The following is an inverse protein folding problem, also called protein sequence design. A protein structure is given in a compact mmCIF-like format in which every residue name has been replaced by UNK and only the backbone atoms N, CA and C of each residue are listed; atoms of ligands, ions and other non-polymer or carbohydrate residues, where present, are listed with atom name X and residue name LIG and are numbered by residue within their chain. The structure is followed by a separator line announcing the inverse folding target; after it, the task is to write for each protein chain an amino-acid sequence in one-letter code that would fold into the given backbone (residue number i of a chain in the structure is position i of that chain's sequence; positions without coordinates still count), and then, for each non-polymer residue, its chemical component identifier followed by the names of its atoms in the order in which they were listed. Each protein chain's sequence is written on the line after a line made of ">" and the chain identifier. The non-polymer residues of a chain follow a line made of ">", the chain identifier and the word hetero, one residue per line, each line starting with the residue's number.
data_IF_206685022531
#
_entry.id   IF_206685022531
#
_cell.length_a   1.000
_cell.length_b   1.000
_cell.length_c   1.000
_cell.angle_alpha   90.00
_cell.angle_beta   90.00
_cell.angle_gamma   90.00
#
_symmetry.space_group_name_H-M   'P 1'
#
loop_
_entity.id
_entity.type
_entity.pdbx_description
1 polymer ?
#
# COMPACT_ATOMS: atom_id res chain seq x y z
N UNK A 1 109.57 -8.66 -43.90
CA UNK A 1 108.46 -9.72 -43.95
C UNK A 1 107.66 -10.39 -42.86
N UNK A 2 108.72 -9.98 -41.91
CA UNK A 2 108.32 -10.70 -40.49
C UNK A 2 107.40 -10.06 -39.70
N UNK A 3 107.62 -8.73 -39.76
CA UNK A 3 106.41 -7.65 -38.30
C UNK A 3 104.90 -8.65 -38.41
N UNK A 4 104.56 -8.37 -40.10
CA UNK A 4 103.36 -8.84 -39.98
C UNK A 4 102.28 -9.60 -40.01
N UNK A 5 103.48 -10.72 -40.07
CA UNK A 5 102.61 -12.38 -39.58
C UNK A 5 102.65 -12.84 -37.97
N UNK A 6 103.72 -11.51 -37.25
CA UNK A 6 103.71 -11.78 -35.98
C UNK A 6 102.53 -10.82 -35.55
N UNK A 7 102.26 -9.75 -35.84
CA UNK A 7 100.45 -9.31 -35.42
C UNK A 7 99.32 -9.93 -36.04
N UNK A 8 99.56 -10.36 -36.76
CA UNK A 8 98.37 -11.47 -37.13
C UNK A 8 97.95 -12.57 -36.05
N UNK A 9 99.55 -13.37 -35.61
CA UNK A 9 99.59 -14.60 -34.90
C UNK A 9 99.31 -14.20 -33.59
N UNK A 10 99.41 -12.63 -32.67
CA UNK A 10 99.31 -12.41 -31.79
C UNK A 10 97.95 -12.07 -31.52
N UNK A 11 96.49 -11.40 -32.61
CA UNK A 11 95.06 -11.15 -32.92
C UNK A 11 94.63 -12.53 -32.44
N UNK A 12 94.94 -13.57 -33.55
CA UNK A 12 94.63 -14.89 -33.03
C UNK A 12 94.58 -15.96 -31.77
N UNK A 13 95.24 -15.41 -31.16
CA UNK A 13 95.75 -15.96 -29.74
C UNK A 13 95.19 -15.62 -28.69
N UNK A 14 94.32 -14.09 -29.01
CA UNK A 14 93.52 -13.04 -27.85
C UNK A 14 91.83 -13.78 -27.75
N UNK A 15 92.05 -15.38 -27.40
CA UNK A 15 90.57 -15.51 -27.20
C UNK A 15 89.97 -14.39 -25.67
N UNK A 16 89.00 -13.56 -26.57
CA UNK A 16 88.61 -12.38 -26.24
C UNK A 16 87.05 -12.73 -25.54
N UNK A 17 86.62 -12.88 -24.60
CA UNK A 17 86.02 -13.69 -23.73
C UNK A 17 84.94 -12.62 -23.73
N UNK A 18 84.34 -12.45 -24.24
CA UNK A 18 83.16 -11.53 -23.67
C UNK A 18 81.61 -11.80 -22.99
N UNK A 19 81.91 -11.79 -21.90
CA UNK A 19 80.71 -11.99 -21.24
C UNK A 19 79.68 -10.87 -21.24
N UNK A 20 78.36 -11.15 -21.80
CA UNK A 20 77.07 -10.31 -21.83
C UNK A 20 76.44 -10.51 -20.12
N UNK A 21 76.75 -9.38 -19.64
CA UNK A 21 76.03 -8.65 -18.77
C UNK A 21 74.51 -8.23 -19.35
N UNK A 22 73.39 -8.43 -18.73
CA UNK A 22 72.49 -7.90 -19.02
C UNK A 22 72.27 -6.54 -18.42
N UNK A 23 72.36 -5.23 -18.93
CA UNK A 23 71.91 -4.21 -18.52
C UNK A 23 70.58 -3.56 -18.74
N UNK A 24 69.96 -3.51 -18.08
CA UNK A 24 68.26 -2.61 -18.24
C UNK A 24 68.67 -1.44 -17.61
N UNK A 25 68.00 -0.36 -18.59
CA UNK A 25 68.86 1.14 -18.10
C UNK A 25 69.63 1.52 -17.27
N UNK A 26 71.13 0.80 -17.55
CA UNK A 26 72.29 0.74 -17.10
C UNK A 26 73.30 0.80 -18.82
N UNK A 27 74.21 1.21 -18.73
CA UNK A 27 75.00 0.85 -19.55
C UNK A 27 76.65 0.74 -18.95
N UNK A 28 76.51 0.43 -17.73
CA UNK A 28 77.67 -0.61 -16.72
C UNK A 28 77.06 -1.02 -15.70
N UNK A 29 76.65 -2.66 -16.44
CA UNK A 29 76.12 -2.97 -15.14
C UNK A 29 77.37 -3.81 -14.49
N UNK A 30 77.41 -4.10 -13.11
CA UNK A 30 78.35 -4.70 -12.30
C UNK A 30 78.92 -6.12 -12.72
N UNK A 31 79.94 -6.56 -12.72
CA UNK A 31 80.53 -7.31 -13.78
C UNK A 31 80.54 -8.53 -12.45
N UNK A 32 80.10 -7.91 -11.39
CA UNK A 32 79.25 -9.14 -10.68
C UNK A 32 77.77 -9.92 -10.83
N UNK A 33 76.88 -9.15 -11.58
CA UNK A 33 75.29 -9.26 -12.27
C UNK A 33 75.26 -10.13 -13.29
N UNK A 34 74.36 -10.98 -13.27
CA UNK A 34 74.21 -11.71 -14.33
C UNK A 34 73.28 -10.91 -15.55
N UNK A 35 72.06 -9.97 -14.51
CA UNK A 35 70.87 -9.28 -14.72
C UNK A 35 71.25 -7.75 -13.91
N UNK A 36 71.10 -7.03 -14.47
CA UNK A 36 71.00 -5.46 -13.65
C UNK A 36 69.75 -5.02 -13.89
N UNK A 37 68.75 -4.56 -13.00
CA UNK A 37 67.98 -3.50 -13.35
C UNK A 37 68.13 -2.29 -12.70
N UNK A 38 68.43 -1.12 -13.48
CA UNK A 38 68.78 0.18 -12.66
C UNK A 38 67.43 0.88 -12.83
N UNK A 39 67.08 1.73 -11.63
CA UNK A 39 65.58 2.45 -11.07
C UNK A 39 65.59 3.22 -11.98
N UNK A 40 66.41 4.18 -13.09
CA UNK A 40 66.59 5.69 -13.95
C UNK A 40 67.59 5.00 -14.71
N UNK A 41 67.70 5.93 -15.89
CA UNK A 41 68.58 5.96 -17.02
C UNK A 41 68.80 7.53 -17.31
N UNK A 42 68.05 8.67 -16.35
CA UNK A 42 68.72 9.79 -16.80
C UNK A 42 69.48 9.98 -15.38
N UNK A 43 69.88 9.37 -14.68
CA UNK A 43 70.80 9.72 -13.69
C UNK A 43 70.24 10.27 -12.34
N UNK A 44 69.19 9.36 -12.23
CA UNK A 44 68.29 9.88 -10.88
C UNK A 44 67.30 10.78 -10.53
N UNK A 45 66.93 11.57 -11.76
CA UNK A 45 65.82 12.46 -11.68
C UNK A 45 64.45 12.03 -12.26
N UNK A 46 63.93 10.49 -12.76
CA UNK A 46 63.02 9.82 -12.43
C UNK A 46 63.41 8.48 -12.34
N UNK A 47 62.26 7.57 -11.18
CA UNK A 47 62.74 6.56 -10.81
C UNK A 47 61.63 5.64 -11.48
N UNK A 48 62.09 4.22 -11.86
CA UNK A 48 61.09 3.01 -12.10
C UNK A 48 61.06 1.67 -10.89
N UNK A 49 60.11 1.08 -11.41
CA UNK A 49 60.03 -0.04 -10.28
C UNK A 49 60.02 -1.37 -11.18
N UNK A 50 60.64 -2.81 -10.74
CA UNK A 50 60.20 -3.78 -11.57
C UNK A 50 58.93 -4.45 -10.71
N UNK A 51 58.34 -4.97 -12.16
CA UNK A 51 57.01 -5.80 -11.65
C UNK A 51 57.40 -6.53 -11.96
N UNK A 52 57.30 -7.93 -10.38
CA UNK A 52 57.10 -9.22 -11.02
C UNK A 52 56.05 -9.99 -11.96
N UNK A 53 55.91 -10.91 -12.58
CA UNK A 53 55.32 -12.24 -13.17
C UNK A 53 53.74 -11.86 -11.74
N UNK A 54 52.54 -11.74 -12.35
CA UNK A 54 51.72 -11.12 -11.46
C UNK A 54 50.59 -12.58 -12.20
N UNK A 55 50.39 -12.87 -11.05
CA UNK A 55 49.43 -14.96 -11.21
C UNK A 55 48.34 -13.87 -10.27
N UNK A 56 46.76 -14.49 -11.06
CA UNK A 56 45.25 -13.94 -10.30
C UNK A 56 45.31 -14.34 -9.37
N UNK A 57 45.02 -16.23 -9.22
CA UNK A 57 44.62 -17.00 -8.02
C UNK A 57 45.89 -17.74 -7.47
N UNK A 58 45.82 -18.01 -5.79
CA UNK A 58 46.20 -18.84 -5.53
C UNK A 58 46.49 -20.43 -6.66
N UNK A 59 45.09 -20.61 -7.07
CA UNK A 59 45.38 -22.01 -7.54
C UNK A 59 46.25 -22.14 -9.08
N UNK A 60 46.07 -21.13 -9.24
CA UNK A 60 47.04 -20.68 -10.67
C UNK A 60 49.02 -21.25 -9.98
N UNK A 61 48.89 -19.91 -9.24
CA UNK A 61 50.14 -20.48 -8.44
C UNK A 61 50.97 -21.74 -8.18
N UNK A 62 49.76 -23.12 -8.19
CA UNK A 62 49.71 -24.48 -7.13
C UNK A 62 49.91 -25.02 -8.94
N UNK A 63 49.65 -24.48 -9.90
CA UNK A 63 49.52 -25.22 -11.47
C UNK A 63 51.21 -24.83 -11.58
N UNK A 64 51.92 -24.20 -11.56
CA UNK A 64 52.91 -23.87 -12.10
C UNK A 64 54.19 -24.82 -12.00
N UNK A 65 54.16 -25.98 -10.90
CA UNK A 65 54.63 -26.86 -10.57
C UNK A 65 56.67 -26.29 -11.09
N UNK A 66 57.06 -26.07 -10.62
CA UNK A 66 58.07 -25.34 -10.13
C UNK A 66 59.06 -26.56 -9.21
N UNK A 67 60.23 -26.81 -9.77
CA UNK A 67 61.37 -28.15 -9.30
C UNK A 67 62.45 -27.49 -8.11
N UNK A 68 63.12 -28.29 -7.82
CA UNK A 68 64.41 -27.85 -6.87
C UNK A 68 65.04 -27.18 -7.46
N UNK A 69 65.11 -27.06 -8.65
CA UNK A 69 66.13 -25.55 -9.59
C UNK A 69 66.08 -24.35 -10.13
N UNK A 70 64.30 -24.15 -9.57
CA UNK A 70 63.36 -23.13 -9.56
C UNK A 70 63.74 -22.04 -8.72
N UNK A 71 64.64 -22.53 -7.39
CA UNK A 71 64.54 -21.93 -6.22
C UNK A 71 65.34 -20.34 -6.34
N UNK A 72 64.06 -19.60 -5.97
CA UNK A 72 64.71 -18.16 -6.03
C UNK A 72 63.59 -17.37 -7.35
N UNK A 73 62.85 -18.57 -7.94
CA UNK A 73 61.33 -17.72 -8.81
C UNK A 73 60.55 -17.07 -7.59
N UNK A 74 60.08 -16.00 -8.59
CA UNK A 74 59.08 -15.02 -7.86
C UNK A 74 58.04 -14.50 -8.68
N UNK A 75 56.59 -14.46 -7.54
CA UNK A 75 55.65 -14.31 -8.81
C UNK A 75 54.57 -13.21 -7.57
N UNK A 76 53.72 -12.19 -8.24
CA UNK A 76 53.08 -11.59 -7.46
C UNK A 76 51.24 -11.86 -7.52
N UNK A 77 50.78 -12.70 -6.30
CA UNK A 77 49.75 -13.46 -6.46
C UNK A 77 48.44 -12.36 -5.98
N UNK A 78 47.99 -12.05 -7.18
CA UNK A 78 46.59 -10.83 -6.88
C UNK A 78 45.62 -11.19 -5.87
N UNK A 79 45.12 -12.59 -5.61
CA UNK A 79 44.04 -12.62 -4.83
C UNK A 79 44.67 -12.33 -3.34
N UNK A 80 45.84 -12.86 -2.93
CA UNK A 80 46.51 -12.86 -1.83
C UNK A 80 47.39 -11.50 -1.15
N UNK A 81 47.46 -10.40 -2.64
CA UNK A 81 48.35 -9.57 -2.59
C UNK A 81 49.83 -9.41 -1.98
N UNK A 82 50.43 -10.97 -2.29
CA UNK A 82 51.19 -11.43 -1.94
C UNK A 82 52.50 -11.26 -2.83
N UNK A 83 53.86 -11.22 -2.41
CA UNK A 83 55.04 -11.54 -3.18
C UNK A 83 55.06 -13.07 -2.86
N UNK A 84 55.38 -14.29 -3.44
CA UNK A 84 54.99 -15.52 -3.46
C UNK A 84 57.08 -15.89 -3.58
N UNK A 85 57.76 -16.19 -3.31
CA UNK A 85 59.20 -17.14 -3.67
C UNK A 85 59.11 -18.69 -3.46
N UNK A 86 59.61 -19.05 -4.38
CA UNK A 86 60.15 -20.08 -4.24
C UNK A 86 60.78 -20.78 -3.83
N UNK A 87 61.27 -22.32 -2.58
CA UNK A 87 62.08 -22.54 -1.90
C UNK A 87 63.05 -23.62 -2.40
N UNK A 88 62.48 -23.99 -3.22
CA UNK A 88 63.11 -25.73 -3.81
C UNK A 88 61.62 -26.78 -3.82
N UNK A 89 60.65 -26.33 -2.39
CA UNK A 89 60.01 -27.19 -2.15
C UNK A 89 58.79 -27.18 -1.90
N UNK A 90 58.55 -25.69 -1.62
CA UNK A 90 57.35 -24.75 -1.42
C UNK A 90 57.30 -23.20 -1.54
N UNK A 91 55.89 -22.80 -2.24
CA UNK A 91 56.04 -21.16 -2.19
C UNK A 91 56.09 -20.66 -0.84
N UNK A 92 56.42 -19.69 -0.65
CA UNK A 92 56.64 -18.41 1.01
C UNK A 92 55.95 -17.49 0.20
N UNK A 93 55.30 -17.70 1.24
CA UNK A 93 54.32 -15.80 1.00
C UNK A 93 55.66 -14.60 1.76
N UNK A 94 55.43 -13.54 0.88
CA UNK A 94 55.59 -12.15 1.91
C UNK A 94 56.94 -11.48 0.83
N UNK A 95 57.13 -10.07 0.85
CA UNK A 95 56.21 -9.22 1.90
C UNK A 95 54.48 -9.26 0.66
N UNK A 96 53.56 -9.21 1.47
CA UNK A 96 52.59 -8.91 1.39
C UNK A 96 51.65 -7.35 1.32
N UNK A 97 51.80 -7.32 0.62
CA UNK A 97 50.24 -5.46 0.60
C UNK A 97 48.91 -5.62 0.95
N UNK A 98 48.37 -5.35 1.67
CA UNK A 98 46.73 -5.21 1.49
C UNK A 98 46.35 -5.20 0.21
N UNK A 99 45.48 -6.36 0.25
CA UNK A 99 44.53 -6.12 -1.41
C UNK A 99 43.49 -5.11 -1.22
N UNK A 100 43.37 -4.11 -1.77
CA UNK A 100 42.26 -3.19 -0.89
C UNK A 100 41.12 -3.58 -1.96
N UNK A 101 40.27 -4.65 -1.15
CA UNK A 101 39.18 -4.96 -0.98
C UNK A 101 37.92 -3.44 -1.58
N UNK A 102 37.17 -3.92 -2.99
CA UNK A 102 36.25 -2.94 -2.83
C UNK A 102 34.94 -2.45 -2.07
N UNK A 103 34.72 -1.21 -2.05
CA UNK A 103 33.38 -0.55 -1.41
C UNK A 103 32.38 -1.76 -2.05
N UNK A 104 31.71 -2.46 -0.46
CA UNK A 104 30.28 -3.08 -0.67
C UNK A 104 29.50 -2.86 0.06
N UNK A 105 28.25 -2.74 -0.55
CA UNK A 105 27.14 -2.22 -0.20
C UNK A 105 25.99 -2.85 0.06
N UNK A 106 24.98 -3.00 1.26
CA UNK A 106 23.94 -3.72 1.57
C UNK A 106 22.66 -2.92 1.78
N UNK A 107 21.93 -3.01 1.66
CA UNK A 107 20.62 -2.77 2.75
C UNK A 107 20.47 -3.13 4.10
N UNK A 108 20.64 -2.03 5.11
CA UNK A 108 20.64 -1.77 6.49
C UNK A 108 19.59 -2.82 6.84
N UNK A 109 18.51 -3.73 6.26
CA UNK A 109 17.37 -4.10 6.96
C UNK A 109 17.16 -4.62 5.69
N UNK A 110 16.48 -6.36 6.07
CA UNK A 110 15.89 -6.85 4.84
C UNK A 110 14.68 -6.80 4.60
N UNK A 111 13.55 -5.83 5.58
CA UNK A 111 12.54 -6.12 5.63
C UNK A 111 12.32 -4.38 6.21
N UNK A 112 11.33 -3.55 5.78
CA UNK A 112 10.26 -2.47 6.37
C UNK A 112 8.75 -2.34 6.22
N UNK A 113 7.81 -1.90 6.75
CA UNK A 113 6.72 -1.49 6.48
C UNK A 113 6.05 0.07 6.43
N UNK A 114 5.55 0.32 6.19
CA UNK A 114 4.98 2.01 5.77
C UNK A 114 3.26 1.96 5.70
N UNK A 115 2.78 2.50 6.23
CA UNK A 115 1.21 2.87 6.15
C UNK A 115 1.66 3.57 4.24
N UNK A 116 0.49 2.99 3.57
CA UNK A 116 -0.12 4.23 2.42
C UNK A 116 -0.29 5.35 2.50
N UNK A 117 -1.36 5.64 3.32
CA UNK A 117 -0.93 7.41 3.98
C UNK A 117 0.27 8.03 3.56
N UNK A 118 1.11 7.36 4.23
CA UNK A 118 2.56 7.83 3.70
C UNK A 118 3.18 7.71 2.67
N UNK A 119 3.30 9.15 2.12
CA UNK A 119 4.13 9.05 0.92
C UNK A 119 5.36 8.85 0.36
N UNK A 120 6.07 8.60 1.23
CA UNK A 120 7.53 8.22 0.82
C UNK A 120 8.04 7.34 1.79
N UNK A 121 9.01 6.33 0.91
CA UNK A 121 10.10 5.42 1.01
C UNK A 121 11.44 5.79 1.24
N UNK A 122 11.91 5.39 2.27
CA UNK A 122 13.63 5.66 2.80
C UNK A 122 14.23 3.87 2.59
N UNK A 123 15.76 4.39 1.93
CA UNK A 123 16.35 2.90 2.23
C UNK A 123 17.67 3.40 3.35
N UNK A 124 18.16 2.65 3.92
CA UNK A 124 19.53 2.60 4.74
C UNK A 124 20.04 1.79 4.41
N UNK A 125 21.49 2.13 4.41
CA UNK A 125 22.22 1.39 3.52
C UNK A 125 23.49 1.20 4.51
N UNK A 126 23.82 -0.37 4.78
CA UNK A 126 25.59 -0.84 5.51
C UNK A 126 26.73 -0.17 4.12
N UNK A 127 27.69 0.54 4.25
CA UNK A 127 28.93 0.40 3.68
C UNK A 127 30.11 -0.07 4.51
N UNK A 128 30.80 -1.31 3.62
CA UNK A 128 31.73 -1.94 3.77
C UNK A 128 33.38 -1.52 2.97
N UNK A 129 34.35 -1.11 3.38
CA UNK A 129 35.49 -0.46 2.44
C UNK A 129 35.43 0.67 2.40
N UNK A 130 34.45 1.76 2.94
CA UNK A 130 34.13 3.10 2.60
C UNK A 130 35.01 3.28 1.32
N UNK A 131 34.86 4.29 0.66
CA UNK A 131 35.86 5.19 -0.43
C UNK A 131 36.18 6.56 0.66
N UNK A 132 36.77 6.93 0.80
CA UNK A 132 37.25 8.05 1.34
C UNK A 132 37.46 9.70 0.25
N UNK A 133 37.32 9.08 -1.24
CA UNK A 133 37.42 10.11 -1.84
C UNK A 133 36.46 10.16 -2.87
N UNK A 134 35.41 9.07 -3.25
CA UNK A 134 34.74 9.03 -4.55
C UNK A 134 33.58 8.34 -3.95
N UNK A 135 32.06 8.96 -4.14
CA UNK A 135 31.20 8.57 -4.35
C UNK A 135 30.69 7.19 -4.97
N UNK A 136 29.49 6.47 -4.45
CA UNK A 136 29.27 4.95 -4.59
C UNK A 136 27.97 5.91 -5.39
N UNK A 137 27.75 5.26 -6.29
CA UNK A 137 26.07 5.41 -7.02
C UNK A 137 26.09 3.73 -7.56
N UNK A 138 24.57 3.86 -7.24
CA UNK A 138 23.64 2.76 -7.37
C UNK A 138 22.33 2.74 -7.54
N UNK A 139 21.62 1.83 -8.34
CA UNK A 139 20.19 1.33 -8.88
C UNK A 139 19.36 0.96 -7.73
N UNK A 140 18.29 1.08 -7.65
CA UNK A 140 16.89 0.66 -6.91
C UNK A 140 16.06 0.18 -8.07
N UNK A 141 15.39 -0.84 -7.94
CA UNK A 141 14.21 -1.02 -8.84
C UNK A 141 13.40 -1.69 -7.79
N UNK A 142 11.98 -1.52 -7.63
CA UNK A 142 10.84 -2.03 -7.45
C UNK A 142 10.31 -3.65 -8.47
N UNK A 143 10.12 -4.33 -7.64
CA UNK A 143 9.65 -5.83 -8.92
C UNK A 143 8.17 -5.39 -9.21
N UNK A 144 7.14 -4.73 -8.19
CA UNK A 144 6.14 -4.32 -8.65
C UNK A 144 5.98 -2.63 -8.89
N UNK A 145 5.15 -1.49 -9.42
CA UNK A 145 4.97 -0.79 -9.26
C UNK A 145 3.39 0.18 -9.05
N UNK A 146 2.64 -1.15 -8.95
CA UNK A 146 1.17 -0.40 -9.31
C UNK A 146 0.93 0.36 -8.21
N UNK A 147 1.33 0.67 -6.79
CA UNK A 147 0.87 0.90 -5.80
C UNK A 147 2.29 2.20 -5.45
N UNK A 148 3.02 2.23 -6.08
CA UNK A 148 4.14 3.56 -5.90
C UNK A 148 3.92 5.02 -7.45
N UNK A 149 3.89 5.74 -7.14
CA UNK A 149 4.20 6.69 -8.18
C UNK A 149 4.69 6.52 -9.38
N UNK A 150 6.49 6.31 -9.04
CA UNK A 150 6.95 5.73 -9.93
C UNK A 150 7.17 4.40 -11.07
N UNK A 151 7.45 4.33 -11.93
CA UNK A 151 7.17 3.57 -12.83
C UNK A 151 8.68 2.64 -13.45
N UNK A 152 9.96 3.46 -12.81
CA UNK A 152 11.03 2.95 -13.27
C UNK A 152 12.00 2.65 -12.15
N UNK A 153 13.49 2.22 -12.84
CA UNK A 153 14.30 2.02 -11.03
C UNK A 153 15.01 3.52 -10.50
N UNK A 154 15.07 3.80 -9.93
CA UNK A 154 15.70 5.01 -8.98
C UNK A 154 17.02 5.04 -8.64
N UNK A 155 18.06 5.99 -9.24
CA UNK A 155 19.54 6.42 -8.97
C UNK A 155 19.67 6.58 -7.41
N UNK A 156 20.39 6.20 -6.54
CA UNK A 156 20.98 6.44 -5.24
C UNK A 156 22.67 6.95 -5.17
N UNK A 157 22.77 7.77 -4.90
CA UNK A 157 24.48 8.71 -4.84
C UNK A 157 25.04 8.33 -3.47
N UNK A 158 25.12 7.36 -2.61
CA UNK A 158 26.26 7.27 -1.49
C UNK A 158 27.30 8.24 -1.32
N UNK A 159 27.62 9.42 -0.59
CA UNK A 159 28.47 10.16 -0.21
C UNK A 159 29.84 9.29 -0.46
N UNK A 160 31.37 10.21 -0.08
CA UNK A 160 32.67 9.32 0.35
C UNK A 160 32.52 9.19 1.85
N UNK A 161 33.29 8.96 2.46
CA UNK A 161 33.63 8.55 3.85
C UNK A 161 32.27 8.26 4.57
N UNK A 162 31.78 7.44 4.38
CA UNK A 162 30.47 6.88 4.96
C UNK A 162 30.15 5.87 5.19
N UNK A 163 30.06 4.62 6.49
CA UNK A 163 29.73 3.66 6.81
C UNK A 163 28.63 3.19 6.70
N UNK A 164 27.44 4.22 6.62
CA UNK A 164 26.06 4.09 6.52
C UNK A 164 25.48 4.62 6.17
N UNK A 165 24.52 5.16 5.24
CA UNK A 165 23.93 6.08 4.49
C UNK A 165 22.17 5.51 4.20
N UNK A 166 21.32 6.73 5.14
CA UNK A 166 20.04 7.33 4.49
C UNK A 166 19.68 7.75 3.39
N UNK A 167 19.37 7.14 2.16
CA UNK A 167 18.89 8.19 0.89
C UNK A 167 16.84 8.03 1.40
N UNK A 168 16.32 9.34 1.42
CA UNK A 168 14.99 9.63 1.87
C UNK A 168 14.28 10.00 0.55
N UNK A 169 13.06 9.69 0.56
CA UNK A 169 11.96 9.91 -0.82
C UNK A 169 12.60 9.09 -1.77
N UNK A 170 13.00 8.48 -2.08
CA UNK A 170 13.80 7.37 -3.35
C UNK A 170 12.56 7.08 -4.10
N UNK A 171 11.53 6.58 -3.43
CA UNK A 171 10.33 6.33 -4.17
C UNK A 171 9.00 7.16 -3.52
N UNK A 172 7.78 6.99 -4.10
CA UNK A 172 6.47 7.42 -3.06
C UNK A 172 5.55 6.29 -3.07
N UNK A 173 4.75 6.18 -2.11
CA UNK A 173 3.46 5.55 -2.53
C UNK A 173 1.95 6.01 -2.94
N UNK A 174 1.54 5.39 -3.45
CA UNK A 174 0.26 5.75 -4.26
C UNK A 174 -0.76 5.88 -3.19
N UNK A 175 -1.41 6.92 -2.22
CA UNK A 175 -2.25 6.70 -1.39
C UNK A 175 -3.51 7.05 -1.70
N UNK A 176 -4.55 5.83 -1.97
CA UNK A 176 -6.12 5.83 -1.91
C UNK A 176 -6.63 6.06 -1.21
N UNK A 177 -8.23 5.71 -1.55
CA UNK A 177 -9.56 5.53 -0.26
C UNK A 177 -9.97 4.14 -0.30
N UNK A 178 -9.26 3.21 -1.03
CA UNK A 178 -10.26 2.00 -1.61
C UNK A 178 -9.39 1.15 0.19
N UNK A 179 -9.88 0.18 0.98
CA UNK A 179 -9.39 -0.81 1.50
C UNK A 179 -9.23 -2.03 0.87
N UNK A 180 -7.75 -1.97 1.04
CA UNK A 180 -7.10 -3.15 0.88
C UNK A 180 -6.70 -3.90 1.53
N UNK A 181 -5.75 -5.20 1.14
CA UNK A 181 -4.99 -6.08 1.41
C UNK A 181 -3.99 -5.52 1.80
N UNK A 182 -2.93 -5.90 2.94
CA UNK A 182 -1.40 -5.13 2.84
C UNK A 182 -0.48 -5.98 1.88
N UNK A 183 0.24 -4.98 1.10
CA UNK A 183 0.86 -5.89 -0.15
C UNK A 183 2.51 -5.37 0.04
N UNK A 184 2.99 -6.41 -0.67
CA UNK A 184 4.80 -6.73 -0.38
C UNK A 184 5.10 -6.24 -1.81
N UNK A 185 6.32 -4.91 -1.73
CA UNK A 185 7.00 -4.64 -2.88
C UNK A 185 8.56 -4.99 -2.30
N UNK A 186 8.83 -6.27 -3.21
CA UNK A 186 10.69 -5.72 -3.09
C UNK A 186 11.50 -5.18 -4.25
N UNK A 187 12.46 -4.86 -3.55
CA UNK A 187 13.27 -3.57 -3.80
C UNK A 187 14.50 -4.60 -4.29
N UNK A 188 15.35 -4.10 -5.60
CA UNK A 188 16.23 -4.82 -5.64
C UNK A 188 17.18 -3.85 -5.94
N UNK A 189 18.74 -3.87 -5.71
CA UNK A 189 19.95 -3.20 -5.45
C UNK A 189 20.82 -3.89 -6.96
N UNK A 190 21.27 -2.88 -7.82
CA UNK A 190 22.16 -3.10 -9.08
C UNK A 190 23.05 -2.01 -9.48
N UNK A 191 23.58 -2.35 -10.55
CA UNK A 191 24.60 -1.04 -11.40
C UNK A 191 24.97 -0.28 -10.19
N UNK A 192 26.08 -1.12 -9.37
CA UNK A 192 27.28 -0.47 -8.47
C UNK A 192 27.98 0.37 -9.41
N UNK A 193 28.27 1.73 -9.08
CA UNK A 193 29.72 2.01 -9.64
C UNK A 193 30.55 2.98 -8.61
N UNK A 194 31.74 3.76 -9.12
CA UNK A 194 32.30 3.98 -8.06
C UNK A 194 32.86 3.73 -7.18
N UNK A 195 33.09 4.27 -6.14
CA UNK A 195 33.79 3.64 -4.70
C UNK A 195 35.29 3.68 -4.54
N UNK A 196 35.95 2.39 -3.79
CA UNK A 196 36.82 2.31 -3.59
C UNK A 196 37.32 0.71 -4.26
N UNK A 197 38.05 0.51 -5.33
CA UNK A 197 38.42 -0.61 -5.97
C UNK A 197 37.43 -0.72 -6.84
N UNK A 198 37.00 -2.22 -7.02
CA UNK A 198 35.88 -2.64 -7.61
C UNK A 198 34.34 -2.68 -6.73
N UNK A 199 33.38 -1.77 -6.96
CA UNK A 199 32.45 -2.09 -6.15
C UNK A 199 31.35 -2.95 -6.11
N UNK A 200 30.66 -3.75 -4.93
CA UNK A 200 30.30 -4.74 -5.30
C UNK A 200 28.88 -4.98 -4.42
N UNK A 201 27.92 -5.33 -4.34
CA UNK A 201 26.78 -6.01 -4.09
C UNK A 201 27.11 -7.13 -2.40
N UNK A 202 26.90 -6.47 -1.70
CA UNK A 202 27.09 -7.55 -0.41
C UNK A 202 25.88 -8.54 -0.17
N UNK A 203 25.69 -9.18 0.55
CA UNK A 203 24.85 -10.49 0.99
C UNK A 203 23.08 -9.88 1.23
N UNK A 204 23.04 -8.71 1.65
CA UNK A 204 21.42 -8.10 1.40
C UNK A 204 21.21 -6.99 0.30
N UNK A 205 21.02 -7.85 -0.56
CA UNK A 205 20.79 -7.15 -1.88
C UNK A 205 19.02 -6.69 -2.07
N UNK A 206 18.11 -7.22 -1.80
CA UNK A 206 17.37 -6.97 -1.47
C UNK A 206 16.38 -5.85 0.13
N UNK A 207 15.45 -5.55 -0.49
CA UNK A 207 14.61 -4.87 0.85
C UNK A 207 13.29 -5.25 0.08
N UNK A 208 12.47 -5.53 1.16
CA UNK A 208 10.76 -5.73 1.28
C UNK A 208 10.53 -4.99 1.68
N UNK A 209 9.61 -4.29 1.43
CA UNK A 209 8.32 -3.07 2.17
C UNK A 209 7.15 -4.08 1.99
N UNK A 210 6.72 -4.03 3.18
CA UNK A 210 5.28 -3.87 3.15
C UNK A 210 4.20 -3.23 3.46
N UNK A 211 3.53 -2.48 2.51
CA UNK A 211 2.40 -1.56 2.42
C UNK A 211 1.59 -1.74 3.13
N UNK A 212 1.00 -0.77 3.89
CA UNK A 212 -0.34 -1.35 5.07
C UNK A 212 -1.14 -0.37 4.74
N UNK A 213 -2.56 -0.80 3.89
CA UNK A 213 -3.55 -0.42 3.99
C UNK A 213 -3.96 0.69 5.05
N UNK A 214 -4.28 1.87 4.88
CA UNK A 214 -5.10 2.70 6.26
C UNK A 214 -6.95 3.25 5.65
N UNK A 215 -6.77 2.16 5.01
CA UNK A 215 -8.48 2.75 4.86
C UNK A 215 -9.47 1.57 5.33
N UNK A 216 -10.50 2.00 5.49
CA UNK A 216 -11.99 1.22 6.15
C UNK A 216 -12.33 0.80 4.96
N UNK A 217 -12.74 -0.42 5.33
CA UNK A 217 -13.82 -1.63 4.70
C UNK A 217 -15.04 -1.03 4.58
N UNK A 218 -15.81 -0.51 3.16
CA UNK A 218 -16.84 -0.30 3.24
C UNK A 218 -17.64 -1.71 4.14
N UNK A 219 -19.01 -0.68 4.31
CA UNK A 219 -19.69 -1.83 5.40
C UNK A 219 -21.33 -1.85 4.73
N UNK A 220 -21.55 -1.08 3.72
CA UNK A 220 -22.32 -1.63 2.88
C UNK A 220 -22.86 -2.56 2.64
N UNK A 221 -23.96 -3.55 2.68
CA UNK A 221 -25.13 -2.93 2.30
C UNK A 221 -25.41 -2.85 3.89
N UNK A 222 -25.41 -1.43 4.36
CA UNK A 222 -26.49 -1.27 5.73
C UNK A 222 -28.05 -1.71 5.65
N UNK A 223 -28.48 -2.50 6.52
CA UNK A 223 -29.77 -3.26 7.00
C UNK A 223 -30.12 -2.57 8.36
N UNK A 224 -31.79 -2.18 8.05
CA UNK A 224 -32.52 -2.35 9.53
C UNK A 224 -33.70 -3.03 9.29
N UNK A 225 -33.73 -3.94 10.19
CA UNK A 225 -34.94 -4.61 9.70
C UNK A 225 -35.68 -5.35 11.47
N UNK A 226 -35.75 -4.39 11.39
CA UNK A 226 -36.35 -4.45 12.99
C UNK A 226 -36.78 -6.09 14.07
N UNK A 227 -35.64 -6.90 13.19
CA UNK A 227 -36.26 -7.98 14.31
C UNK A 227 -35.27 -8.05 15.54
N UNK A 228 -34.29 -7.00 15.59
CA UNK A 228 -33.46 -6.89 17.08
C UNK A 228 -34.33 -6.00 17.70
N UNK A 229 -34.04 -5.55 18.94
CA UNK A 229 -34.16 -4.63 19.35
C UNK A 229 -33.67 -3.49 19.16
N UNK A 230 -33.36 -2.75 18.22
CA UNK A 230 -32.69 -1.44 17.94
C UNK A 230 -33.02 0.17 18.23
N UNK A 231 -33.77 0.74 19.04
CA UNK A 231 -34.03 1.88 19.63
C UNK A 231 -33.28 2.35 20.22
N UNK A 232 -32.17 3.41 20.36
CA UNK A 232 -31.16 3.68 21.31
C UNK A 232 -29.75 3.11 20.84
N UNK A 233 -29.58 2.14 19.95
CA UNK A 233 -28.44 2.07 19.42
C UNK A 233 -28.56 1.54 17.98
N UNK A 234 -29.58 1.05 17.24
CA UNK A 234 -29.47 0.84 15.81
C UNK A 234 -30.07 2.38 15.05
N UNK A 235 -31.29 2.63 15.36
CA UNK A 235 -32.03 3.97 15.14
C UNK A 235 -32.66 4.40 16.72
N UNK A 236 -33.54 5.61 15.94
CA UNK A 236 -34.08 6.29 17.31
C UNK A 236 -35.24 7.09 16.77
N UNK A 237 -35.94 7.27 18.05
CA UNK A 237 -37.63 8.02 17.73
C UNK A 237 -37.63 9.21 18.38
N UNK A 238 -37.88 10.29 18.35
CA UNK A 238 -38.58 11.54 18.93
C UNK A 238 -39.01 10.89 20.37
N UNK A 239 -39.85 10.63 20.58
CA UNK A 239 -40.78 9.50 21.53
C UNK A 239 -40.34 8.19 22.16
N UNK A 240 -40.53 7.69 23.30
CA UNK A 240 -40.92 6.40 23.42
C UNK A 240 -41.67 5.42 22.42
N UNK A 241 -41.26 4.56 22.07
CA UNK A 241 -42.28 3.57 21.38
C UNK A 241 -43.17 3.07 22.25
N UNK A 242 -44.60 3.11 21.61
CA UNK A 242 -45.51 2.99 22.43
C UNK A 242 -46.97 2.17 21.91
N UNK A 243 -47.55 1.26 21.95
CA UNK A 243 -48.74 1.74 21.86
C UNK A 243 -50.10 2.11 22.84
N UNK A 244 -50.85 2.64 22.65
CA UNK A 244 -52.07 2.96 23.67
C UNK A 244 -52.85 1.82 23.75
N UNK A 245 -53.17 1.91 25.37
CA UNK A 245 -53.60 0.87 26.06
C UNK A 245 -55.21 1.34 25.97
N UNK A 246 -55.77 -0.05 25.34
CA UNK A 246 -57.40 0.02 25.13
C UNK A 246 -58.15 0.73 24.68
N UNK A 247 -57.88 1.94 23.66
CA UNK A 247 -57.92 2.11 22.63
C UNK A 247 -56.72 1.50 21.28
N UNK A 248 -57.24 1.27 20.71
CA UNK A 248 -56.58 0.35 19.20
C UNK A 248 -56.24 0.96 18.43
N UNK A 249 -55.81 2.46 17.85
CA UNK A 249 -55.76 2.92 16.96
C UNK A 249 -54.28 4.02 17.14
N UNK A 250 -53.82 3.90 17.83
CA UNK A 250 -52.60 4.91 18.45
C UNK A 250 -51.52 4.40 18.55
N UNK A 251 -50.46 4.29 17.75
CA UNK A 251 -49.21 3.29 17.61
C UNK A 251 -48.05 4.16 17.25
N UNK A 252 -46.82 4.04 17.25
CA UNK A 252 -45.73 4.63 17.16
C UNK A 252 -44.92 3.79 18.03
N UNK A 253 -44.36 2.88 17.22
CA UNK A 253 -43.62 1.47 18.01
C UNK A 253 -42.80 0.22 16.34
N UNK A 254 -41.68 0.02 16.72
CA UNK A 254 -41.52 -1.62 16.09
C UNK A 254 -43.10 -2.80 16.66
N UNK A 255 -43.49 -3.26 15.58
CA UNK A 255 -44.56 -4.41 15.95
C UNK A 255 -44.50 -5.64 15.24
N UNK A 256 -45.42 -6.21 16.00
CA UNK A 256 -45.39 -7.55 14.99
C UNK A 256 -46.66 -8.21 14.81
N UNK A 257 -47.40 -8.80 14.09
CA UNK A 257 -48.85 -9.77 13.80
C UNK A 257 -49.47 -9.39 14.87
N UNK A 258 -48.96 -10.04 16.53
CA UNK A 258 -49.59 -10.37 17.77
C UNK A 258 -49.58 -9.07 18.08
N UNK A 259 -49.27 -7.71 18.14
CA UNK A 259 -49.66 -6.78 19.00
C UNK A 259 -51.02 -6.20 18.49
N UNK A 260 -50.92 -6.47 16.95
CA UNK A 260 -52.88 -6.35 16.52
C UNK A 260 -54.10 -7.46 16.37
N UNK A 261 -53.80 -8.60 17.12
CA UNK A 261 -54.52 -9.24 17.89
C UNK A 261 -55.67 -8.79 18.38
N UNK A 262 -55.92 -8.13 19.22
CA UNK A 262 -57.03 -7.56 19.96
C UNK A 262 -58.09 -6.57 18.82
N UNK A 263 -57.29 -5.94 17.82
CA UNK A 263 -57.82 -5.17 16.77
C UNK A 263 -58.87 -5.55 16.08
N UNK A 264 -60.10 -5.29 15.81
CA UNK A 264 -61.35 -5.74 15.12
C UNK A 264 -62.38 -4.41 14.68
N UNK A 265 -63.35 -5.14 14.24
CA UNK A 265 -63.65 -4.09 12.88
C UNK A 265 -63.46 -3.41 12.57
N UNK A 266 -63.72 -2.26 11.97
CA UNK A 266 -63.06 -0.75 11.13
C UNK A 266 -61.89 -0.56 11.54
N UNK A 267 -61.23 -1.16 12.71
CA UNK A 267 -59.67 -1.01 13.34
C UNK A 267 -58.96 -1.95 13.13
N UNK A 268 -59.57 -2.78 12.00
CA UNK A 268 -58.95 -4.47 11.86
C UNK A 268 -57.46 -4.45 11.37
N UNK A 269 -56.17 -4.58 11.85
CA UNK A 269 -54.99 -4.48 10.75
C UNK A 269 -55.18 -5.78 9.84
N UNK A 270 -54.60 -5.68 8.45
CA UNK A 270 -54.73 -6.79 7.47
C UNK A 270 -53.97 -6.33 6.15
N UNK A 271 -52.83 -6.88 6.21
CA UNK A 271 -51.82 -6.86 5.37
C UNK A 271 -51.84 -8.20 4.16
N UNK A 272 -51.49 -7.83 3.08
CA UNK A 272 -50.54 -9.20 2.28
C UNK A 272 -49.89 -9.43 2.05
N UNK A 273 -48.96 -10.40 1.21
CA UNK A 273 -47.48 -10.47 1.83
C UNK A 273 -46.82 -11.12 2.91
N UNK A 274 -45.31 -10.72 3.14
CA UNK A 274 -44.84 -11.17 4.35
C UNK A 274 -43.76 -9.47 3.97
N UNK A 275 -43.62 -8.79 5.52
CA UNK A 275 -42.38 -8.47 5.67
C UNK A 275 -41.13 -8.87 5.77
N UNK A 276 -40.22 -8.68 6.35
CA UNK A 276 -38.69 -9.08 6.39
C UNK A 276 -38.27 -9.35 7.78
N UNK A 277 -38.94 -10.84 7.66
CA UNK A 277 -39.56 -11.36 8.92
C UNK A 277 -40.54 -11.27 9.96
N UNK A 278 -40.73 -10.66 11.52
CA UNK A 278 -42.30 -10.40 12.20
C UNK A 278 -42.22 -9.54 12.87
N UNK A 279 -41.21 -8.34 12.86
CA UNK A 279 -41.01 -7.33 13.51
C UNK A 279 -40.77 -6.15 12.49
N UNK A 280 -41.38 -5.33 12.41
CA UNK A 280 -41.53 -4.25 11.66
C UNK A 280 -41.87 -2.88 12.02
N UNK A 281 -41.41 -1.26 11.93
CA UNK A 281 -42.20 -0.38 12.46
C UNK A 281 -43.35 0.21 12.27
N UNK A 282 -44.01 0.49 13.15
CA UNK A 282 -46.04 1.06 12.51
C UNK A 282 -45.85 1.65 13.21
N UNK A 283 -46.83 3.23 12.46
CA UNK A 283 -47.25 4.35 12.89
C UNK A 283 -48.90 4.54 12.39
N UNK A 284 -49.52 4.96 13.81
CA UNK A 284 -51.17 5.31 12.98
C UNK A 284 -51.56 6.45 14.04
N UNK A 285 -52.02 7.62 14.14
CA UNK A 285 -52.88 8.49 15.49
C UNK A 285 -51.53 8.84 16.37
N UNK A 286 -50.40 9.06 15.88
CA UNK A 286 -49.06 9.32 16.65
C UNK A 286 -48.99 10.50 17.74
N UNK A 287 -50.25 11.33 17.44
CA UNK A 287 -49.99 12.42 18.66
C UNK A 287 -51.27 11.42 19.83
N UNK A 288 -52.01 10.55 19.26
CA UNK A 288 -52.54 9.97 20.50
C UNK A 288 -51.96 9.04 21.51
N UNK A 289 -50.51 8.38 20.67
CA UNK A 289 -50.12 7.46 21.21
C UNK A 289 -49.15 8.00 22.75
N UNK A 290 -49.60 7.22 23.96
CA UNK A 290 -48.88 7.84 25.10
C UNK A 290 -48.19 8.37 26.25
N UNK A 291 -47.21 8.69 24.87
CA UNK A 291 -45.62 9.13 25.43
C UNK A 291 -45.44 10.45 24.23
N UNK A 292 -46.22 10.49 23.21
CA UNK A 292 -46.06 11.78 22.04
C UNK A 292 -46.50 13.03 22.37
N UNK A 293 -45.28 14.35 22.01
CA UNK A 293 -46.04 15.51 22.39
C UNK A 293 -46.25 16.47 21.02
N UNK A 294 -47.05 16.00 20.33
CA UNK A 294 -47.65 16.64 19.30
C UNK A 294 -47.65 15.92 18.07
N UNK A 295 -47.81 16.71 16.65
CA UNK A 295 -48.43 15.72 15.26
C UNK A 295 -47.53 15.00 14.35
N UNK A 296 -46.23 15.56 14.92
CA UNK A 296 -45.21 15.20 14.26
C UNK A 296 -44.35 14.07 14.67
N UNK A 297 -43.71 13.02 14.40
CA UNK A 297 -42.31 11.96 15.15
C UNK A 297 -41.43 11.81 14.15
N UNK A 298 -40.19 11.38 15.03
CA UNK A 298 -39.27 10.93 13.53
C UNK A 298 -38.79 9.83 14.29
N UNK A 299 -38.27 9.10 12.96
CA UNK A 299 -37.13 7.46 13.47
C UNK A 299 -36.00 8.12 12.58
N UNK A 300 -34.81 7.99 13.37
CA UNK A 300 -33.59 8.61 12.31
C UNK A 300 -32.68 7.28 13.00
N UNK A 301 -32.19 6.98 11.76
CA UNK A 301 -30.60 6.19 11.60
C UNK A 301 -29.29 7.12 11.27
N UNK A 302 -28.45 7.16 12.49
CA UNK A 302 -27.48 7.71 12.02
C UNK A 302 -26.25 7.50 11.73
N UNK A 303 -25.22 7.85 11.06
CA UNK A 303 -23.79 7.46 10.91
C UNK A 303 -23.42 6.52 10.40
N UNK A 304 -24.78 5.92 9.03
CA UNK A 304 -24.16 5.00 8.24
C UNK A 304 -23.04 5.27 7.13
N UNK A 305 -22.10 4.63 7.63
CA UNK A 305 -20.57 4.83 6.55
C UNK A 305 -20.64 4.47 5.22
N UNK A 306 -20.10 5.23 4.73
CA UNK A 306 -20.40 5.41 2.54
C UNK A 306 -19.04 5.33 2.19
N UNK A 307 -18.19 5.33 3.21
CA UNK A 307 -16.75 5.90 2.72
C UNK A 307 -16.43 5.12 1.28
N UNK A 308 -15.82 5.95 0.52
CA UNK A 308 -15.27 5.18 -0.46
C UNK A 308 -17.10 4.82 -1.50
N UNK A 309 -18.40 5.04 -1.33
CA UNK A 309 -18.98 4.64 -1.81
C UNK A 309 -19.41 5.63 -2.72
N UNK A 310 -20.24 5.02 -3.90
CA UNK A 310 -20.76 5.32 -5.44
C UNK A 310 -21.58 4.73 -5.59
N UNK A 311 -22.51 5.68 -6.63
CA UNK A 311 -23.80 5.32 -6.99
C UNK A 311 -25.30 4.72 -5.42
N UNK A 312 -24.91 5.23 -4.64
CA UNK A 312 -25.86 4.81 -3.39
C UNK A 312 -27.42 4.92 -3.71
N UNK A 313 -27.43 3.44 -3.28
CA UNK A 313 -29.06 3.26 -3.46
C UNK A 313 -30.05 2.91 -2.37
N UNK A 314 -31.17 4.15 -1.68
CA UNK A 314 -32.05 3.47 -0.66
C UNK A 314 -33.51 2.07 -1.20
N UNK A 315 -33.43 1.29 -0.45
CA UNK A 315 -34.57 0.25 -0.36
C UNK A 315 -35.14 0.62 0.54
N UNK A 316 -37.03 0.34 0.53
CA UNK A 316 -37.71 0.47 1.77
C UNK A 316 -38.53 -0.75 1.73
N UNK A 317 -39.03 -1.51 2.81
CA UNK A 317 -40.35 -2.25 2.41
C UNK A 317 -41.50 -1.40 3.00
N UNK A 318 -42.44 -1.11 2.28
CA UNK A 318 -44.08 -0.53 2.72
C UNK A 318 -45.16 -1.40 2.46
N UNK A 319 -46.38 -0.98 3.24
CA UNK A 319 -47.75 -1.68 3.40
C UNK A 319 -48.73 -0.75 4.45
N UNK A 320 -49.92 -0.65 4.08
CA UNK A 320 -50.53 0.37 4.35
C UNK A 320 -51.63 -1.16 4.74
N UNK A 321 -52.87 -0.76 5.88
CA UNK A 321 -53.94 -1.60 5.98
C UNK A 321 -54.88 -1.87 4.52
N UNK A 322 -55.24 -0.80 4.19
CA UNK A 322 -56.43 -0.96 3.20
C UNK A 322 -56.09 -1.17 1.77
N UNK A 323 -56.75 -2.27 0.91
CA UNK A 323 -57.01 -2.55 -0.34
C UNK A 323 -57.01 -1.09 -1.61
N UNK A 324 -57.14 -0.17 -1.03
CA UNK A 324 -57.81 1.07 -2.08
C UNK A 324 -59.71 1.23 -2.06
N UNK A 325 -59.78 1.26 -0.83
CA UNK A 325 -61.76 1.32 -1.14
C UNK A 325 -61.92 2.24 0.22
N UNK A 326 -60.99 1.80 1.66
CA UNK A 326 -61.79 2.62 2.74
C UNK A 326 -60.56 3.45 3.49
N UNK A 327 -59.99 4.19 2.38
CA UNK A 327 -58.78 4.94 2.67
C UNK A 327 -58.76 6.01 4.11
N UNK A 328 -58.13 6.22 4.55
CA UNK A 328 -58.00 7.23 5.65
C UNK A 328 -56.91 8.68 5.85
N UNK A 329 -55.81 8.44 5.06
CA UNK A 329 -54.94 9.46 5.00
C UNK A 329 -55.69 10.73 4.93
N UNK A 330 -55.23 11.99 5.39
CA UNK A 330 -55.69 13.47 4.97
C UNK A 330 -54.86 13.93 4.33
N UNK A 331 -55.34 15.23 4.00
CA UNK A 331 -54.19 15.97 2.97
C UNK A 331 -53.31 16.12 3.71
N UNK A 332 -53.02 16.53 5.12
CA UNK A 332 -52.04 16.81 5.37
C UNK A 332 -51.15 15.75 6.38
N UNK A 333 -51.09 14.87 5.89
CA UNK A 333 -50.68 13.60 6.60
C UNK A 333 -49.58 12.73 5.56
N UNK A 334 -48.32 12.65 6.32
CA UNK A 334 -47.13 12.65 5.22
C UNK A 334 -46.26 11.05 5.89
N UNK A 335 -45.15 10.67 5.21
CA UNK A 335 -43.98 9.62 5.83
C UNK A 335 -43.02 10.35 4.93
N UNK A 336 -42.34 11.39 4.90
CA UNK A 336 -40.94 11.51 4.78
C UNK A 336 -39.60 10.76 4.81
N UNK A 337 -39.24 10.24 3.96
CA UNK A 337 -37.41 9.98 3.86
C UNK A 337 -36.86 10.68 3.52
N UNK A 338 -35.93 10.98 4.39
CA UNK A 338 -34.34 12.23 4.29
C UNK A 338 -33.68 11.61 4.40
N UNK A 339 -32.55 12.11 3.78
CA UNK A 339 -31.13 11.89 4.36
C UNK A 339 -30.33 13.36 3.99
N UNK A 340 -29.29 13.15 4.47
CA UNK A 340 -27.79 13.88 4.81
C UNK A 340 -26.14 13.02 4.60
N UNK A 341 -25.42 14.02 3.30
CA UNK A 341 -24.21 13.27 3.71
C UNK A 341 -23.33 14.48 4.34
N UNK A 342 -23.04 13.90 5.25
CA UNK A 342 -21.36 14.45 6.07
C UNK A 342 -22.10 15.58 6.40
N UNK A 343 -23.23 15.75 6.88
CA UNK A 343 -24.01 16.92 7.77
C UNK A 343 -24.59 18.40 6.62
N UNK A 344 -24.63 17.95 5.51
CA UNK A 344 -24.50 19.26 4.75
C UNK A 344 -25.53 19.72 4.51
N UNK A 345 -26.38 19.30 5.03
CA UNK A 345 -28.03 19.24 5.46
C UNK A 345 -29.05 18.40 5.10
N UNK A 346 -30.49 18.40 5.10
CA UNK A 346 -31.33 17.46 4.50
C UNK A 346 -31.84 17.47 3.67
N UNK A 347 -32.04 16.61 3.03
CA UNK A 347 -32.76 16.44 1.35
C UNK A 347 -33.64 14.97 1.67
N UNK A 348 -34.61 15.51 0.75
CA UNK A 348 -35.57 14.38 0.75
C UNK A 348 -35.16 13.27 -0.21
N UNK A 349 -35.96 12.28 -0.04
CA UNK A 349 -35.13 11.19 -0.86
C UNK A 349 -36.29 9.92 -1.44
N UNK A 350 -37.36 9.93 -0.60
CA UNK A 350 -38.78 9.24 -0.40
C UNK A 350 -39.97 9.75 -0.12
N UNK A 351 -41.23 10.46 -0.55
CA UNK A 351 -42.35 10.75 0.60
C UNK A 351 -43.48 10.00 -0.01
N UNK A 352 -44.39 9.70 0.59
CA UNK A 352 -45.50 8.63 1.07
C UNK A 352 -46.26 10.20 1.40
N UNK A 353 -47.71 10.98 0.69
CA UNK A 353 -48.22 11.70 0.70
C UNK A 353 -50.05 11.57 0.47
N UNK A 354 -50.82 11.70 0.87
CA UNK A 354 -51.68 11.89 0.36
C UNK A 354 -52.48 12.10 -1.05
N UNK A 355 -53.23 11.16 -1.52
CA UNK A 355 -53.60 11.59 -3.11
C UNK A 355 -54.38 12.82 -3.56
N UNK A 356 -54.89 13.31 -2.29
CA UNK A 356 -56.37 14.37 -2.05
C UNK A 356 -55.63 15.41 -1.28
N UNK A 357 -56.11 16.60 -1.33
CA UNK A 357 -55.97 17.90 -0.27
C UNK A 357 -57.24 17.89 0.29
N UNK A 358 -57.56 16.72 1.12
CA UNK A 358 -58.75 16.39 1.71
C UNK A 358 -59.12 15.36 3.06
N UNK A 359 -59.96 14.33 3.08
CA UNK A 359 -59.97 13.46 3.77
C UNK A 359 -60.52 12.21 3.27
N UNK A 360 -59.89 11.12 3.68
CA UNK A 360 -60.16 9.86 3.18
C UNK A 360 -59.38 9.23 1.71
N UNK A 361 -58.45 9.96 1.50
CA UNK A 361 -57.16 9.90 0.27
C UNK A 361 -56.28 8.39 0.69
N UNK A 362 -56.15 7.94 -0.63
CA UNK A 362 -55.11 7.25 -0.40
C UNK A 362 -53.13 7.53 -0.16
N UNK A 363 -52.82 6.51 0.19
CA UNK A 363 -51.51 7.03 0.75
C UNK A 363 -50.36 6.73 -0.74
N UNK A 364 -50.13 7.56 -1.47
CA UNK A 364 -49.19 7.10 -2.68
C UNK A 364 -47.31 7.71 -2.52
N UNK A 365 -46.55 7.24 -3.40
CA UNK A 365 -44.99 7.91 -3.49
C UNK A 365 -46.03 9.39 -4.12
N UNK A 366 -45.30 10.42 -3.46
CA UNK A 366 -45.21 12.06 -4.24
C UNK A 366 -43.52 11.57 -4.62
N UNK A 367 -43.52 11.69 -6.46
CA UNK A 367 -42.77 11.83 -7.01
C UNK A 367 -41.81 12.84 -7.31
N UNK A 368 -42.41 14.22 -6.92
CA UNK A 368 -41.87 15.19 -7.42
C UNK A 368 -41.89 16.28 -5.77
N UNK A 369 -42.31 16.17 -5.01
CA UNK A 369 -41.97 16.63 -3.59
C UNK A 369 -42.88 17.83 -3.32
N UNK A 370 -43.94 17.58 -4.29
CA UNK A 370 -44.93 18.67 -4.14
C UNK A 370 -46.28 19.15 -3.19
N UNK A 371 -45.94 17.51 -2.29
CA UNK A 371 -47.12 17.46 -1.35
C UNK A 371 -48.46 16.73 -1.82
N UNK A 372 -48.12 16.15 -3.09
CA UNK A 372 -49.58 15.17 -2.84
C UNK A 372 -49.16 14.05 -3.71
N UNK A 373 -49.90 12.85 -3.34
CA UNK A 373 -49.56 11.33 -3.90
C UNK A 373 -49.91 11.46 -5.26
N UNK A 374 -49.02 10.71 -6.13
CA UNK A 374 -48.93 10.67 -7.43
C UNK A 374 -49.36 8.98 -7.73
N UNK A 375 -48.52 8.40 -7.88
CA UNK A 375 -48.45 6.71 -7.70
C UNK A 375 -46.94 6.19 -7.93
N UNK A 376 -46.69 4.93 -7.13
CA UNK A 376 -47.87 3.85 -7.08
C UNK A 376 -48.26 4.61 -5.44
N UNK A 377 -49.49 4.07 -5.48
CA UNK A 377 -50.68 3.84 -4.09
C UNK A 377 -49.48 2.97 -3.30
N UNK A 378 -49.48 3.13 -1.92
CA UNK A 378 -49.55 2.18 -0.92
C UNK A 378 -50.61 1.00 -0.70
N UNK A 379 -49.72 -0.14 -0.77
CA UNK A 379 -51.45 -1.15 -0.28
C UNK A 379 -51.48 -1.94 1.03
N UNK A 380 -52.29 -2.95 1.17
CA UNK A 380 -52.39 -3.95 1.82
C UNK A 380 -50.98 -4.49 1.39
N UNK A 381 -50.28 -4.88 -0.06
CA UNK A 381 -49.45 -6.12 0.06
C UNK A 381 -47.82 -5.20 0.23
N UNK A 382 -47.49 -5.36 1.19
CA UNK A 382 -45.76 -5.26 1.35
C UNK A 382 -45.08 -5.42 0.13
N UNK A 383 -44.49 -4.09 -0.22
CA UNK A 383 -43.88 -3.65 -1.47
C UNK A 383 -42.44 -3.14 -0.90
N UNK A 384 -41.62 -3.26 -2.14
CA UNK A 384 -40.38 -2.58 -2.04
C UNK A 384 -40.48 -1.42 -2.97
N UNK A 385 -39.97 -0.09 -2.29
CA UNK A 385 -39.76 1.29 -3.27
C UNK A 385 -38.31 1.42 -2.71
N UNK A 386 -37.80 2.13 -3.80
CA UNK A 386 -36.43 2.75 -4.39
C UNK A 386 -36.45 4.09 -4.34
N UNK A 387 -34.91 4.72 -4.33
CA UNK A 387 -34.70 5.61 -4.21
C UNK A 387 -33.14 5.82 -4.38
N UNK A 388 -32.66 6.70 -5.55
CA UNK A 388 -31.21 7.42 -5.39
C UNK A 388 -30.46 8.51 -4.42
N UNK A 389 -29.59 7.91 -3.36
CA UNK A 389 -28.78 9.05 -2.56
C UNK A 389 -27.55 9.63 -3.54
N UNK A 390 -28.10 10.80 -3.91
CA UNK A 390 -27.29 11.09 -4.55
C UNK A 390 -26.59 12.26 -3.83
N UNK A 391 -25.11 12.11 -3.59
CA UNK A 391 -23.76 11.85 -3.77
C UNK A 391 -22.91 11.24 -3.03
N UNK A 392 -22.09 11.58 -2.13
CA UNK A 392 -20.43 10.53 -1.53
C UNK A 392 -20.18 11.56 -0.53
N UNK A 393 -19.70 10.86 -0.04
CA UNK A 393 -19.39 11.23 1.71
C UNK A 393 -18.70 9.85 2.06
N UNK A 394 -18.44 10.04 3.44
CA UNK A 394 -17.85 9.62 4.75
C UNK A 394 -19.22 8.84 5.76
N UNK A 395 -19.97 9.61 5.52
CA UNK A 395 -20.95 9.62 6.51
C UNK A 395 -22.46 9.82 6.14
N UNK A 396 -23.69 9.12 5.93
CA UNK A 396 -25.15 9.12 5.86
C UNK A 396 -25.79 8.91 7.22
N UNK A 397 -26.59 9.86 7.55
CA UNK A 397 -27.77 10.17 8.02
C UNK A 397 -28.99 10.10 7.29
N UNK A 398 -29.87 8.77 7.95
CA UNK A 398 -31.25 9.10 7.24
C UNK A 398 -32.44 9.06 8.65
N UNK A 399 -33.73 9.95 7.94
CA UNK A 399 -34.27 10.30 8.82
C UNK A 399 -36.13 10.21 8.44
N UNK A 400 -37.09 9.89 8.92
CA UNK A 400 -38.05 9.45 8.53
C UNK A 400 -38.94 10.34 9.29
N UNK A 401 -40.11 11.48 8.49
CA UNK A 401 -40.86 12.55 9.65
C UNK A 401 -42.10 11.35 9.40
N UNK A 402 -43.03 11.60 10.22
CA UNK A 402 -44.52 11.22 10.03
C UNK A 402 -45.07 12.15 10.61
N UNK A 403 -46.31 12.48 10.00
CA UNK A 403 -47.73 12.95 10.22
C UNK A 403 -48.84 12.52 10.30
N UNK A 404 -49.08 11.40 10.97
CA UNK A 404 -50.28 10.55 11.15
C UNK A 404 -50.72 10.81 12.00
N UNK A 405 -51.88 12.05 11.97
CA UNK A 405 -52.40 12.49 13.66
C UNK A 405 -53.66 12.17 13.47
N UNK A 406 -54.61 11.56 12.43
CA UNK A 406 -56.03 11.08 12.94
C UNK A 406 -56.11 9.77 13.23
N UNK A 407 -57.10 8.92 13.56
CA UNK A 407 -57.51 7.51 12.95
C UNK A 407 -57.56 7.04 11.81
N UNK A 408 -56.84 5.31 11.89
CA UNK A 408 -57.20 5.06 10.98
C UNK A 408 -56.17 4.85 9.77
N UNK A 409 -55.02 5.92 9.67
CA UNK A 409 -53.75 6.53 8.98
C UNK A 409 -52.85 5.82 9.25
N UNK A 410 -52.55 4.48 9.09
CA UNK A 410 -51.49 3.35 9.41
C UNK A 410 -50.63 3.88 8.34
N UNK A 411 -49.44 2.71 8.67
CA UNK A 411 -48.46 2.77 7.86
C UNK A 411 -46.98 1.29 8.34
N UNK A 412 -46.78 0.71 7.48
CA UNK A 412 -46.18 -0.18 8.14
C UNK A 412 -44.92 -0.24 7.44
N UNK A 413 -43.85 -0.07 8.04
CA UNK A 413 -42.03 0.34 7.33
C UNK A 413 -41.17 -0.96 7.89
N UNK A 414 -40.88 -1.53 6.89
CA UNK A 414 -39.43 -2.86 6.66
C UNK A 414 -38.34 -2.29 6.25
N UNK A 415 -37.31 -3.40 6.34
CA UNK A 415 -36.34 -3.92 5.55
C UNK A 415 -35.59 -2.10 4.88
N UNK A 416 -35.37 -1.23 5.81
CA UNK A 416 -34.27 -0.11 5.26
C UNK A 416 -33.24 -0.82 5.04
N UNK A 417 -32.64 -0.45 3.76
CA UNK A 417 -31.29 -0.26 3.54
C UNK A 417 -30.49 0.36 2.44
N UNK A 418 -29.41 0.28 2.56
CA UNK A 418 -28.64 1.43 1.55
C UNK A 418 -27.57 0.10 1.20
N UNK A 419 -27.14 0.80 -0.41
CA UNK A 419 -26.31 0.11 -0.99
C UNK A 419 -25.77 0.62 -1.52
N UNK A 420 -24.53 0.52 -2.33
CA UNK A 420 -23.39 0.80 -2.87
C UNK A 420 -23.13 -0.15 -4.18
N UNK A 421 -23.39 0.62 -5.46
CA UNK A 421 -22.74 0.03 -6.75
C UNK A 421 -21.91 -0.08 -7.62
#
# INVERSE_FOLDING_TARGET
>A
MALKNTILLTLLIMSISAFSQVGIGTTSPSDAAMLEVNSSTDGGITYQGFMPPRIPTTLDLNNMSPDINDAGLQVFVLETGCLNIWNGVAWFAGPCVAVVSGSEIEFSSATQSQSEGVSSIDFSFTVLNPSSTAPIQLSIAADVYTDLDESVAQTVIIPANLTSYTATAVFNITDDVMAESNEDVVFTMSYLSGGLGTTTVGVQNTNTLTIIDDDSALTLPFQESFETLGNGVRYTTTEPESFRTGNNDDYFSRAQDSDFSGYTGGNSIQYSGMPDGNFYFAAQDIDGAPSTTGPTQTLNIDGIDITGGFNLEFDVLLAEDDDGASESWDGDDYVIFEYQIDGGGWQNLLAVESVINGTNGSPAIDSDFDNQGDAPIITDSWTNFNANIIGTGNVLDLRIRFSLNSDNEDIFIDNIRVTSN
#
